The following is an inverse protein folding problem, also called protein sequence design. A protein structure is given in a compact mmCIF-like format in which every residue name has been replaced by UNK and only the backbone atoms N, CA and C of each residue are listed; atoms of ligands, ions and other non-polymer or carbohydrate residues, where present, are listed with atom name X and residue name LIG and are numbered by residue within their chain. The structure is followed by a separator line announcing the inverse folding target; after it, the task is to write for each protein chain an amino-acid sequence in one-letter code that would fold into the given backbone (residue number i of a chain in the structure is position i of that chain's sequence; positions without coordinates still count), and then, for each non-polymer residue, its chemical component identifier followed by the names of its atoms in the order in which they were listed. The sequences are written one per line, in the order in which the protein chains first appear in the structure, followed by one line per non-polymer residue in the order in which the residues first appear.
data_IF_712578303789
#
_entry.id   IF_712578303789
#
_cell.length_a   1.000
_cell.length_b   1.000
_cell.length_c   1.000
_cell.angle_alpha   90.00
_cell.angle_beta   90.00
_cell.angle_gamma   90.00
#
_symmetry.space_group_name_H-M   'P 1'
#
loop_
_entity.id
_entity.type
_entity.pdbx_description
1 polymer ?
#
# COMPACT_ATOMS: atom_id res chain seq x y z
N UNK A 1 20.80 22.71 10.57
CA UNK A 1 19.50 23.65 10.70
C UNK A 1 18.66 22.69 11.23
N UNK A 2 18.37 23.00 12.83
CA UNK A 2 17.73 22.13 13.43
C UNK A 2 16.10 22.63 12.90
N UNK A 3 15.55 21.36 12.96
CA UNK A 3 14.23 21.83 12.47
C UNK A 3 13.47 21.88 13.82
N UNK A 4 12.86 22.77 14.52
CA UNK A 4 11.94 23.50 14.83
C UNK A 4 10.83 22.72 15.05
N UNK A 5 10.81 21.32 15.51
CA UNK A 5 10.03 19.91 15.63
C UNK A 5 9.11 19.94 17.01
N UNK A 6 7.97 20.99 16.56
CA UNK A 6 7.33 21.49 17.72
C UNK A 6 6.35 20.16 17.82
N UNK A 7 5.68 19.66 16.51
CA UNK A 7 4.18 18.57 16.31
C UNK A 7 4.54 17.65 15.93
N UNK A 8 4.20 16.18 16.19
CA UNK A 8 4.08 14.96 15.89
C UNK A 8 2.70 14.75 15.35
N UNK A 9 2.33 13.47 14.88
CA UNK A 9 1.52 13.15 14.45
C UNK A 9 1.04 11.62 14.40
N UNK A 10 0.09 11.13 15.19
CA UNK A 10 0.53 9.91 15.66
C UNK A 10 -1.09 9.29 14.79
N UNK A 11 -0.78 8.33 13.70
CA UNK A 11 -2.29 7.61 13.18
C UNK A 11 -2.00 6.46 13.52
N UNK A 12 -2.70 6.50 13.91
CA UNK A 12 -3.79 5.27 14.75
C UNK A 12 -4.64 4.11 13.50
N UNK A 13 -4.36 2.66 13.69
CA UNK A 13 -5.38 1.71 13.11
C UNK A 13 -6.73 1.85 13.80
N UNK A 14 -7.31 1.50 13.42
CA UNK A 14 -9.27 1.09 13.74
C UNK A 14 -8.82 -0.27 13.66
N UNK A 15 -9.03 -1.00 15.62
CA UNK A 15 -8.89 -2.57 15.81
C UNK A 15 -10.13 -3.46 15.14
N UNK A 16 -10.42 -4.32 14.76
CA UNK A 16 -11.42 -5.77 14.47
C UNK A 16 -12.39 -5.02 15.55
N UNK A 17 -12.15 -5.02 16.48
CA UNK A 17 -13.53 -4.58 17.93
C UNK A 17 -13.99 -3.15 17.40
N UNK A 18 -13.69 -2.38 16.97
CA UNK A 18 -13.73 -0.71 16.68
C UNK A 18 -14.93 -0.87 15.56
N UNK A 19 -14.13 -1.67 14.25
CA UNK A 19 -14.85 -1.69 13.31
C UNK A 19 -16.18 -2.61 13.31
N UNK A 20 -15.83 -3.29 14.32
CA UNK A 20 -16.91 -4.37 14.62
C UNK A 20 -18.30 -3.57 14.89
N UNK A 21 -17.72 -2.44 15.84
CA UNK A 21 -18.63 -1.78 16.83
C UNK A 21 -19.63 -0.73 15.89
N UNK A 22 -18.98 -0.59 15.22
CA UNK A 22 -18.74 0.65 14.05
C UNK A 22 -20.30 0.22 13.57
N UNK A 23 -20.15 -0.88 12.90
CA UNK A 23 -21.76 -1.70 12.33
C UNK A 23 -22.74 -2.26 12.82
N UNK A 24 -22.58 -2.52 14.25
CA UNK A 24 -23.40 -3.14 15.35
C UNK A 24 -24.22 -2.02 16.28
N UNK A 25 -25.51 -2.34 16.42
CA UNK A 25 -25.99 -1.34 17.03
C UNK A 25 -25.75 -1.08 18.97
N UNK A 26 -25.16 -2.55 19.18
CA UNK A 26 -25.09 -2.66 20.41
C UNK A 26 -23.53 -3.88 20.49
N UNK A 27 -22.87 -4.00 21.47
CA UNK A 27 -21.54 -5.38 22.05
C UNK A 27 -22.26 -6.54 21.97
N UNK A 28 -23.59 -6.72 22.25
CA UNK A 28 -24.28 -8.12 22.12
C UNK A 28 -24.33 -8.68 20.74
N UNK A 29 -25.14 -7.41 20.08
CA UNK A 29 -25.11 -7.98 18.38
C UNK A 29 -24.05 -8.40 17.76
N UNK A 30 -22.78 -7.32 18.06
CA UNK A 30 -21.52 -7.91 17.71
C UNK A 30 -20.67 -9.30 18.34
N UNK A 31 -20.97 -9.25 19.24
CA UNK A 31 -20.60 -10.56 20.21
C UNK A 31 -21.68 -11.55 19.38
N UNK A 32 -22.91 -11.29 19.26
CA UNK A 32 -23.40 -12.62 18.38
C UNK A 32 -23.20 -12.56 16.82
N UNK A 33 -22.94 -11.82 16.23
CA UNK A 33 -22.22 -11.96 14.80
C UNK A 33 -21.19 -12.60 14.76
N UNK A 34 -20.19 -12.63 15.74
CA UNK A 34 -18.69 -13.16 15.76
C UNK A 34 -19.08 -14.49 15.83
N UNK A 35 -19.69 -15.15 16.99
CA UNK A 35 -20.09 -15.99 17.96
C UNK A 35 -20.50 -16.90 17.02
N UNK A 36 -21.71 -16.93 16.17
CA UNK A 36 -22.42 -17.27 15.37
C UNK A 36 -21.89 -17.45 13.91
N UNK A 37 -20.84 -16.77 13.64
CA UNK A 37 -20.19 -17.34 12.36
C UNK A 37 -18.72 -18.28 12.88
N UNK A 38 -18.85 -19.06 14.03
CA UNK A 38 -17.65 -19.61 14.63
C UNK A 38 -16.50 -18.83 15.05
N UNK A 39 -16.63 -17.75 14.89
CA UNK A 39 -15.44 -16.25 15.24
C UNK A 39 -15.33 -16.54 17.06
N UNK A 40 -14.15 -16.29 17.89
CA UNK A 40 -13.64 -15.87 19.28
C UNK A 40 -13.88 -14.52 19.21
N UNK A 41 -15.14 -13.63 20.06
CA UNK A 41 -15.28 -12.40 20.12
C UNK A 41 -13.85 -12.11 21.26
N UNK A 42 -14.07 -13.33 22.24
CA UNK A 42 -12.73 -12.54 23.43
C UNK A 42 -11.46 -12.10 22.48
N UNK A 43 -10.97 -12.78 21.34
CA UNK A 43 -9.84 -12.67 20.78
C UNK A 43 -9.73 -11.36 19.98
N UNK A 44 -11.19 -10.73 19.61
CA UNK A 44 -11.15 -9.18 19.14
C UNK A 44 -10.88 -8.19 20.50
N UNK A 45 -11.83 -8.94 21.54
CA UNK A 45 -11.30 -7.78 22.58
C UNK A 45 -9.95 -7.57 23.22
N UNK A 46 -9.60 -8.91 23.35
CA UNK A 46 -8.04 -8.82 23.84
C UNK A 46 -6.98 -8.15 22.58
N UNK A 47 -7.02 -8.15 21.59
CA UNK A 47 -6.56 -7.30 20.71
C UNK A 47 -6.94 -6.06 20.25
N UNK A 48 -7.89 -6.07 21.19
CA UNK A 48 -8.40 -4.16 21.33
C UNK A 48 -7.47 -3.36 22.31
N UNK A 49 -7.61 -4.18 23.30
CA UNK A 49 -6.84 -3.67 24.59
C UNK A 49 -5.27 -3.82 24.73
N UNK A 50 -4.96 -4.94 23.66
CA UNK A 50 -3.17 -4.86 23.62
C UNK A 50 -3.07 -3.43 22.79
N UNK A 51 -3.96 -3.55 21.70
CA UNK A 51 -3.75 -1.94 20.91
C UNK A 51 -3.94 -0.45 21.81
N UNK A 52 -4.66 -0.59 22.69
CA UNK A 52 -5.26 0.59 22.94
C UNK A 52 -4.10 0.85 24.33
N UNK A 53 -3.88 -0.32 24.94
CA UNK A 53 -2.39 0.32 25.96
C UNK A 53 -1.36 0.67 25.09
N UNK A 54 -0.98 0.08 24.32
CA UNK A 54 0.17 0.26 23.39
C UNK A 54 -0.02 2.09 22.86
N UNK A 55 -0.93 2.06 22.12
CA UNK A 55 -1.51 3.27 21.87
C UNK A 55 -1.30 4.60 23.06
N UNK A 56 -1.84 4.48 24.02
CA UNK A 56 -1.30 5.22 25.35
C UNK A 56 -0.15 5.34 25.51
N UNK A 57 0.84 4.38 25.60
CA UNK A 57 1.67 4.28 26.14
C UNK A 57 3.04 4.78 25.10
N UNK A 58 2.47 4.85 23.87
CA UNK A 58 3.33 5.27 22.70
C UNK A 58 2.92 7.06 23.07
N UNK A 59 1.91 7.36 23.05
CA UNK A 59 1.18 9.06 23.30
C UNK A 59 1.61 9.34 24.32
N UNK A 60 2.16 8.90 25.64
CA UNK A 60 2.46 9.63 26.76
C UNK A 60 3.41 9.78 26.50
N UNK A 61 4.43 8.44 26.24
CA UNK A 61 6.20 8.72 26.12
C UNK A 61 6.44 10.27 24.91
N UNK A 62 5.76 9.75 23.96
CA UNK A 62 5.97 10.55 22.99
C UNK A 62 6.10 12.32 23.75
N UNK A 63 5.19 12.41 24.04
CA UNK A 63 4.31 14.04 24.80
C UNK A 63 5.49 14.00 25.21
N UNK A 64 6.44 13.26 25.72
CA UNK A 64 7.47 13.63 27.05
C UNK A 64 8.72 14.57 25.97
N UNK A 65 8.67 14.38 24.86
CA UNK A 65 9.60 14.68 23.98
C UNK A 65 8.95 16.45 22.52
N UNK A 66 7.58 15.45 22.08
CA UNK A 66 6.68 16.42 21.76
C UNK A 66 5.77 16.59 21.85
N UNK A 67 5.38 17.76 21.48
CA UNK A 67 3.14 17.82 20.97
C UNK A 67 3.10 16.89 20.48
N UNK A 68 2.01 16.18 20.60
CA UNK A 68 1.41 15.33 19.34
C UNK A 68 -0.02 15.43 19.51
N UNK A 69 -0.60 14.62 18.36
CA UNK A 69 -1.99 14.69 18.16
C UNK A 69 -2.34 13.04 17.36
N UNK A 70 -3.23 12.19 18.14
CA UNK A 70 -3.74 11.38 17.32
C UNK A 70 -4.53 11.66 16.34
N UNK A 71 -4.63 10.85 15.22
CA UNK A 71 -5.40 10.86 14.07
C UNK A 71 -5.87 9.72 13.04
N UNK A 72 -7.12 9.21 12.98
CA UNK A 72 -7.31 8.57 12.22
C UNK A 72 -7.18 8.69 10.90
N UNK A 73 -6.62 7.42 10.10
CA UNK A 73 -6.12 7.33 8.71
C UNK A 73 -6.61 8.51 7.41
N UNK A 74 -8.03 8.07 7.60
CA UNK A 74 -8.89 9.23 6.63
C UNK A 74 -8.58 10.84 6.53
N UNK A 75 -7.93 11.26 7.84
CA UNK A 75 -7.65 12.59 8.28
C UNK A 75 -6.30 12.97 7.98
N UNK A 76 -5.87 12.10 7.74
CA UNK A 76 -4.33 12.36 7.57
C UNK A 76 -3.98 13.82 6.76
N UNK A 77 -4.44 13.80 5.97
CA UNK A 77 -4.33 14.84 4.59
C UNK A 77 -4.91 16.16 4.82
N UNK A 78 -5.53 15.93 5.77
CA UNK A 78 -5.86 17.32 6.68
C UNK A 78 -5.02 17.78 7.78
N UNK A 79 -4.01 17.11 7.94
CA UNK A 79 -3.25 17.61 8.93
C UNK A 79 -1.84 17.19 8.36
N UNK A 80 -1.60 16.88 7.32
CA UNK A 80 -0.24 16.96 6.65
C UNK A 80 0.33 18.61 5.79
N UNK A 81 0.40 19.58 7.37
CA UNK A 81 1.26 20.55 6.62
C UNK A 81 2.55 20.72 6.07
N UNK A 82 3.17 21.21 5.09
CA UNK A 82 4.39 21.50 4.20
C UNK A 82 5.12 22.22 5.07
N UNK A 83 5.92 21.66 6.30
CA UNK A 83 7.30 22.21 7.26
C UNK A 83 6.92 22.30 8.54
N UNK A 84 5.45 22.18 8.55
CA UNK A 84 5.44 21.90 9.96
C UNK A 84 5.42 20.80 10.89
N UNK A 85 5.25 19.57 10.43
CA UNK A 85 5.50 17.69 11.11
C UNK A 85 6.73 17.70 10.53
N UNK A 86 7.38 17.62 11.57
CA UNK A 86 8.94 16.95 11.39
C UNK A 86 9.10 15.50 11.69
N UNK A 87 7.95 14.80 12.15
CA UNK A 87 7.74 12.93 12.06
C UNK A 87 6.04 12.99 12.31
N UNK A 88 6.04 11.60 11.71
CA UNK A 88 4.30 10.83 11.03
C UNK A 88 5.12 9.74 12.23
N UNK A 89 4.00 9.53 12.92
CA UNK A 89 4.26 8.10 14.03
C UNK A 89 3.05 7.46 13.35
N UNK A 90 3.30 6.27 12.82
CA UNK A 90 2.11 4.99 12.41
C UNK A 90 2.21 4.03 13.87
N UNK A 91 1.08 3.65 14.24
CA UNK A 91 1.20 2.27 15.21
C UNK A 91 -0.18 1.88 14.23
N UNK A 92 0.17 0.21 13.93
CA UNK A 92 -0.80 -0.49 13.81
C UNK A 92 -0.03 -1.43 12.58
N UNK A 93 -0.55 -2.05 11.44
CA UNK A 93 -0.22 -3.20 10.41
C UNK A 93 0.41 -2.32 9.33
N UNK A 94 1.47 -3.10 8.63
CA UNK A 94 2.05 -2.69 7.03
C UNK A 94 1.11 -1.92 6.48
N UNK A 95 -0.37 -2.28 6.19
CA UNK A 95 -1.48 -2.10 5.46
C UNK A 95 -1.64 0.00 5.65
N UNK A 96 -1.46 0.02 7.44
CA UNK A 96 -1.49 1.39 7.76
C UNK A 96 -0.58 2.14 7.75
N UNK A 97 0.57 1.54 7.35
CA UNK A 97 1.69 2.46 6.89
C UNK A 97 2.05 2.93 5.10
N UNK A 98 1.61 1.89 4.63
CA UNK A 98 1.73 2.14 3.42
C UNK A 98 0.18 3.18 2.99
N UNK A 99 -0.65 3.22 3.59
CA UNK A 99 -1.66 4.04 3.08
C UNK A 99 -1.65 5.56 3.74
N UNK A 100 -0.65 5.57 4.89
CA UNK A 100 0.09 7.03 5.54
C UNK A 100 0.95 7.43 4.17
N UNK A 101 1.96 6.38 3.55
CA UNK A 101 3.10 6.81 3.34
C UNK A 101 2.80 7.83 2.00
N UNK A 102 1.51 7.46 0.96
CA UNK A 102 1.27 8.48 -0.45
C UNK A 102 0.82 9.79 0.15
N UNK A 103 0.73 10.03 0.89
CA UNK A 103 0.06 11.91 1.62
C UNK A 103 1.07 12.20 2.28
N UNK A 104 2.45 12.00 2.69
CA UNK A 104 3.00 12.65 3.73
C UNK A 104 4.44 13.54 3.12
N UNK A 105 4.16 12.81 2.03
CA UNK A 105 5.98 13.42 1.12
C UNK A 105 7.10 14.21 1.83
N UNK A 106 8.08 12.97 1.81
CA UNK A 106 9.10 13.01 3.01
C UNK A 106 9.39 13.25 4.34
N UNK A 107 8.48 13.60 4.97
CA UNK A 107 8.35 13.43 5.77
C UNK A 107 8.80 12.36 6.48
N UNK A 108 9.47 12.55 7.65
CA UNK A 108 9.79 10.90 8.35
C UNK A 108 8.76 10.17 8.86
N UNK A 109 8.27 8.87 8.17
CA UNK A 109 7.48 7.67 9.17
C UNK A 109 8.38 6.84 9.90
N UNK A 110 7.71 7.08 11.33
CA UNK A 110 8.19 6.11 12.39
C UNK A 110 7.36 5.28 12.53
N UNK A 111 7.66 3.62 12.34
CA UNK A 111 6.37 2.88 12.30
C UNK A 111 6.55 2.32 13.24
N UNK A 112 5.35 1.76 14.40
CA UNK A 112 5.37 0.97 15.37
C UNK A 112 4.63 0.01 15.56
N UNK A 113 5.29 -1.30 15.70
CA UNK A 113 4.19 -2.11 15.97
C UNK A 113 3.88 -2.45 17.37
N UNK A 114 2.64 -2.51 17.46
CA UNK A 114 1.61 -2.54 18.78
C UNK A 114 1.62 -4.10 19.95
N UNK A 115 1.58 -4.93 18.71
CA UNK A 115 1.99 -6.23 19.29
C UNK A 115 2.51 -7.49 18.14
N UNK A 116 3.85 -7.64 18.49
CA UNK A 116 4.90 -8.38 17.53
C UNK A 116 4.56 -9.69 17.65
N UNK A 117 3.43 -9.87 18.65
CA UNK A 117 3.41 -11.22 18.52
C UNK A 117 2.27 -11.96 17.29
N UNK A 118 1.74 -11.22 17.00
CA UNK A 118 0.13 -10.60 16.49
C UNK A 118 0.64 -10.29 15.01
N UNK A 119 1.56 -9.68 14.25
CA UNK A 119 2.17 -8.84 13.19
C UNK A 119 3.71 -9.13 12.98
N UNK A 120 3.66 -9.54 11.87
CA UNK A 120 5.49 -9.74 11.04
C UNK A 120 6.05 -8.40 11.29
N UNK A 121 4.91 -7.34 10.71
CA UNK A 121 5.48 -6.14 10.64
C UNK A 121 6.56 -5.49 10.33
N UNK A 122 6.63 -5.95 8.50
CA UNK A 122 7.92 -5.72 7.70
C UNK A 122 7.95 -4.06 7.56
N UNK A 123 7.15 -3.18 7.74
CA UNK A 123 7.18 -1.92 7.59
C UNK A 123 7.28 -1.08 8.97
N UNK A 124 7.04 -2.34 10.22
CA UNK A 124 7.19 -1.24 11.58
C UNK A 124 8.20 -2.07 12.05
N UNK A 125 9.41 -1.50 12.05
CA UNK A 125 10.75 -1.79 12.40
C UNK A 125 10.83 -1.47 14.17
N UNK A 126 9.97 -0.39 14.32
CA UNK A 126 9.96 -0.18 15.95
C UNK A 126 8.75 -0.62 16.61
N UNK A 127 9.03 -1.10 17.89
CA UNK A 127 7.81 -1.53 19.37
C UNK A 127 8.05 -0.24 19.78
N UNK A 128 6.94 -0.51 20.80
CA UNK A 128 6.57 0.64 22.29
C UNK A 128 7.18 0.85 22.87
N UNK A 129 8.77 -0.38 23.50
CA UNK A 129 9.51 -0.27 24.13
C UNK A 129 10.62 0.64 23.75
N UNK A 130 10.86 0.75 21.90
CA UNK A 130 12.24 1.15 21.63
C UNK A 130 11.56 2.44 20.56
N UNK A 131 10.20 2.96 20.26
CA UNK A 131 10.57 4.15 19.21
C UNK A 131 11.02 5.30 19.41
N UNK A 132 10.98 5.53 20.69
CA UNK A 132 11.45 6.55 21.40
C UNK A 132 13.23 7.05 21.03
N UNK A 133 14.44 5.77 20.65
CA UNK A 133 15.01 6.17 20.60
C UNK A 133 15.34 6.33 18.60
N UNK A 134 14.15 5.76 18.00
CA UNK A 134 14.04 6.40 16.41
C UNK A 134 13.51 8.03 16.73
N UNK A 135 12.57 8.37 17.77
CA UNK A 135 11.84 9.75 18.03
C UNK A 135 13.31 10.86 18.13
N UNK A 136 14.37 10.31 18.93
CA UNK A 136 15.27 11.06 19.28
C UNK A 136 16.35 11.51 18.55
N UNK A 137 16.29 10.45 17.20
CA UNK A 137 17.09 10.80 16.31
C UNK A 137 16.64 11.64 15.25
N UNK A 138 15.16 11.06 14.95
CA UNK A 138 14.65 11.63 14.00
C UNK A 138 14.66 13.51 14.60
N UNK A 139 14.16 14.01 15.59
CA UNK A 139 14.33 15.10 15.76
C UNK A 139 16.00 15.59 15.91
N UNK A 140 17.21 15.04 16.27
CA UNK A 140 18.58 15.23 16.35
C UNK A 140 18.99 15.43 14.81
N UNK A 141 18.05 14.78 13.90
CA UNK A 141 18.24 14.83 12.39
C UNK A 141 19.83 13.49 12.12
N UNK A 142 19.87 12.78 13.31
CA UNK A 142 20.48 11.50 13.33
C UNK A 142 19.88 10.75 12.87
N UNK A 143 18.92 9.97 12.04
CA UNK A 143 18.33 9.03 11.39
C UNK A 143 18.74 8.60 10.33
N UNK A 144 18.64 7.06 9.80
CA UNK A 144 18.71 6.51 8.71
C UNK A 144 17.36 6.63 7.81
N UNK A 145 17.07 6.31 7.19
CA UNK A 145 15.49 6.25 6.26
C UNK A 145 15.55 5.44 5.21
N UNK A 146 14.93 4.64 4.75
CA UNK A 146 14.76 4.14 3.84
C UNK A 146 13.68 4.85 2.73
N UNK A 147 14.47 5.22 1.60
CA UNK A 147 13.47 6.31 0.54
C UNK A 147 12.70 5.03 -0.57
N UNK A 148 11.00 5.25 -0.49
CA UNK A 148 10.39 4.34 -1.25
C UNK A 148 9.52 5.13 -2.16
N UNK A 149 9.75 4.76 -3.53
CA UNK A 149 9.30 5.09 -4.66
C UNK A 149 7.82 5.31 -4.55
N UNK A 150 6.87 6.01 -4.68
CA UNK A 150 5.12 6.03 -5.32
C UNK A 150 4.84 5.82 -6.14
N UNK A 151 4.01 4.92 -6.92
CA UNK A 151 3.38 5.15 -8.19
C UNK A 151 2.69 6.66 -8.07
N UNK A 152 1.96 7.01 -9.16
CA UNK A 152 1.30 7.64 -9.48
C UNK A 152 0.05 7.57 -10.72
N UNK A 153 -1.03 8.11 -10.77
CA UNK A 153 -1.78 7.83 -11.91
C UNK A 153 -2.25 9.42 -11.58
N UNK A 154 -2.29 10.18 -13.24
CA UNK A 154 -2.68 11.63 -13.53
C UNK A 154 -3.65 11.41 -14.86
N UNK A 155 -4.57 12.31 -14.41
CA UNK A 155 -5.13 12.65 -15.84
C UNK A 155 -4.93 14.11 -16.30
N UNK A 156 -5.49 14.52 -16.79
CA UNK A 156 -5.42 15.53 -18.06
C UNK A 156 -6.16 16.61 -17.18
N UNK A 157 -7.16 16.56 -15.97
CA UNK A 157 -8.22 17.61 -15.18
C UNK A 157 -7.55 17.90 -14.26
N UNK A 158 -6.14 17.01 -13.92
CA UNK A 158 -5.23 17.38 -12.46
C UNK A 158 -5.78 16.50 -11.76
N UNK A 159 -6.81 15.58 -11.64
CA UNK A 159 -6.80 14.38 -10.55
C UNK A 159 -5.55 13.71 -10.61
N UNK A 160 -5.16 13.24 -9.52
CA UNK A 160 -4.09 12.23 -9.22
C UNK A 160 -4.58 11.12 -8.16
N UNK A 161 -4.05 9.74 -8.06
CA UNK A 161 -3.59 9.38 -6.80
C UNK A 161 -2.38 8.30 -7.05
N UNK A 162 -1.63 8.44 -5.59
CA UNK A 162 -0.83 7.73 -5.52
C UNK A 162 -0.65 6.21 -5.01
N UNK A 163 0.12 5.40 -4.54
CA UNK A 163 0.29 4.48 -4.32
C UNK A 163 1.57 4.17 -3.77
N UNK A 164 1.44 3.21 -2.76
CA UNK A 164 2.77 2.65 -2.24
C UNK A 164 3.25 1.45 -2.53
N UNK A 165 2.09 0.80 -2.58
CA UNK A 165 2.69 -0.56 -2.81
C UNK A 165 2.25 -0.78 -4.39
N UNK A 166 0.52 -0.62 -4.88
CA UNK A 166 -0.29 -0.67 -6.34
C UNK A 166 -0.76 0.19 -6.31
N UNK A 167 -1.24 -0.08 -7.69
CA UNK A 167 -2.57 0.51 -8.30
C UNK A 167 -3.45 -0.44 -8.87
N UNK A 168 -4.67 -0.07 -8.58
CA UNK A 168 -5.54 -0.78 -9.53
C UNK A 168 -6.42 -0.03 -10.63
N UNK A 169 -6.28 -0.54 -11.82
CA UNK A 169 -7.11 0.34 -12.92
C UNK A 169 -8.07 -1.24 -13.53
N UNK A 170 -9.55 -0.28 -13.57
CA UNK A 170 -10.30 -1.84 -14.09
C UNK A 170 -11.90 -1.17 -13.60
N UNK A 171 -12.36 -2.51 -13.75
CA UNK A 171 -14.15 -2.12 -13.37
C UNK A 171 -14.34 -2.32 -11.75
N UNK A 172 -15.18 -1.36 -11.57
CA UNK A 172 -15.54 -1.48 -9.70
C UNK A 172 -16.36 -2.85 -9.86
N UNK A 173 -17.43 -3.73 -10.52
CA UNK A 173 -17.55 -4.94 -10.05
C UNK A 173 -17.04 -5.99 -11.13
N UNK A 174 -18.06 -7.26 -11.53
CA UNK A 174 -17.10 -8.64 -11.85
C UNK A 174 -17.19 -8.20 -13.69
N UNK A 175 -17.39 -7.01 -14.25
CA UNK A 175 -17.42 -6.89 -15.41
C UNK A 175 -16.08 -6.75 -15.79
N UNK A 176 -15.78 -7.26 -17.27
CA UNK A 176 -14.64 -6.94 -17.99
C UNK A 176 -13.67 -5.38 -18.37
N UNK A 177 -13.28 -4.88 -17.56
CA UNK A 177 -12.68 -4.00 -17.52
C UNK A 177 -11.86 -3.77 -19.37
N UNK A 178 -12.45 -2.64 -20.04
CA UNK A 178 -12.38 -2.25 -21.63
C UNK A 178 -11.72 -1.17 -21.90
N UNK A 179 -10.64 -1.00 -22.07
CA UNK A 179 -9.58 -0.05 -22.35
C UNK A 179 -8.78 0.14 -23.82
N UNK A 180 -8.24 1.21 -24.19
CA UNK A 180 -6.92 1.04 -24.51
C UNK A 180 -5.81 1.27 -23.90
N UNK A 181 -4.77 0.14 -24.06
CA UNK A 181 -3.32 0.48 -23.28
C UNK A 181 -2.06 1.06 -24.59
N UNK A 182 -1.78 1.98 -23.96
CA UNK A 182 -0.37 2.41 -24.80
C UNK A 182 0.31 2.47 -23.94
N UNK A 183 1.42 1.56 -24.38
CA UNK A 183 2.85 1.21 -23.44
C UNK A 183 4.13 1.32 -24.65
N UNK A 184 5.08 2.08 -24.19
CA UNK A 184 6.32 2.43 -24.80
C UNK A 184 5.57 2.94 -26.49
N UNK A 185 6.18 1.98 -28.10
CA UNK A 185 5.37 2.50 -29.13
C UNK A 185 4.39 1.62 -29.51
N UNK A 186 3.63 1.37 -28.86
CA UNK A 186 2.87 -0.04 -28.91
C UNK A 186 1.27 0.47 -28.67
N UNK A 187 0.74 0.38 -29.12
CA UNK A 187 -1.33 0.44 -28.61
C UNK A 187 -1.80 -1.22 -28.99
N UNK A 188 -2.88 -1.33 -28.42
CA UNK A 188 -3.92 -2.08 -28.63
C UNK A 188 -5.09 -2.24 -27.53
N UNK A 189 -6.24 -2.34 -28.33
CA UNK A 189 -7.44 -2.19 -26.87
C UNK A 189 -7.27 -4.03 -26.50
N UNK A 190 -7.88 -3.65 -25.03
CA UNK A 190 -8.25 -4.86 -24.37
C UNK A 190 -9.50 -5.02 -23.71
N UNK A 191 -9.87 -6.08 -23.26
CA UNK A 191 -10.85 -6.82 -22.31
C UNK A 191 -10.27 -7.86 -21.30
N UNK A 192 -10.15 -7.48 -20.20
CA UNK A 192 -9.32 -7.92 -19.01
C UNK A 192 -9.94 -7.56 -17.61
N UNK A 193 -9.89 -8.81 -16.78
CA UNK A 193 -9.68 -7.88 -15.02
C UNK A 193 -9.24 -6.74 -14.53
N UNK A 194 -8.47 -6.07 -15.49
CA UNK A 194 -8.10 -5.07 -15.03
C UNK A 194 -6.50 -5.22 -15.22
N UNK A 195 -5.91 -4.01 -14.79
CA UNK A 195 -4.54 -3.89 -15.08
C UNK A 195 -3.92 -3.84 -13.27
N UNK A 196 -2.73 -4.16 -13.01
CA UNK A 196 -1.88 -3.98 -11.59
C UNK A 196 -0.67 -3.17 -11.93
N UNK A 197 -0.63 -2.11 -11.51
CA UNK A 197 0.70 -1.16 -11.41
C UNK A 197 1.38 -1.25 -10.07
N UNK A 198 2.37 -1.90 -9.87
CA UNK A 198 3.46 -2.36 -8.91
C UNK A 198 4.33 -1.15 -8.48
N UNK A 199 4.92 -0.85 -7.31
CA UNK A 199 6.01 -0.26 -6.79
C UNK A 199 6.80 -1.74 -6.67
N UNK A 200 8.06 -1.19 -6.24
CA UNK A 200 9.39 -2.12 -5.33
C UNK A 200 9.24 -2.57 -4.25
N UNK A 201 8.15 -1.34 -3.17
CA UNK A 201 7.55 -2.16 -1.45
C UNK A 201 6.05 -2.96 -2.32
N UNK A 202 5.46 -2.90 -3.25
CA UNK A 202 4.22 -3.73 -3.52
C UNK A 202 4.27 -5.26 -4.32
N UNK A 203 6.00 -5.29 -4.88
CA UNK A 203 6.22 -6.47 -5.31
C UNK A 203 5.90 -7.68 -5.15
N UNK A 204 6.41 -7.70 -3.63
CA UNK A 204 5.86 -9.11 -2.90
C UNK A 204 4.43 -9.52 -2.55
N UNK A 205 3.56 -8.18 -2.91
CA UNK A 205 2.06 -8.44 -2.59
C UNK A 205 1.47 -8.70 -3.88
N UNK A 206 0.26 -8.17 -4.61
CA UNK A 206 -0.11 -8.55 -5.30
C UNK A 206 0.29 -9.15 -6.80
N UNK A 207 1.42 -8.57 -7.58
CA UNK A 207 2.03 -8.83 -8.11
C UNK A 207 2.95 -10.12 -7.81
N UNK A 208 3.34 -10.45 -6.78
CA UNK A 208 4.10 -11.64 -7.09
C UNK A 208 2.83 -12.56 -7.32
N UNK A 209 1.55 -12.59 -6.18
CA UNK A 209 0.62 -13.68 -5.95
C UNK A 209 0.38 -13.64 -7.96
N UNK A 210 0.27 -12.64 -8.96
CA UNK A 210 0.16 -13.14 -10.43
C UNK A 210 1.27 -13.96 -11.12
N UNK A 211 2.31 -13.66 -10.55
CA UNK A 211 3.39 -14.83 -11.13
C UNK A 211 3.31 -16.07 -10.79
N UNK A 212 2.80 -16.05 -9.25
CA UNK A 212 2.51 -17.58 -8.67
C UNK A 212 1.63 -18.59 -9.40
N UNK A 213 0.92 -17.58 -9.51
CA UNK A 213 -0.78 -18.31 -10.88
C UNK A 213 0.20 -18.44 -11.73
N UNK A 214 0.79 -17.89 -12.88
CA UNK A 214 1.34 -17.78 -14.14
C UNK A 214 2.52 -19.08 -14.22
N UNK A 215 3.29 -19.06 -13.33
CA UNK A 215 4.10 -19.92 -13.16
C UNK A 215 3.12 -21.51 -12.43
N UNK A 216 2.26 -21.66 -11.57
CA UNK A 216 2.23 -22.22 -11.27
C UNK A 216 0.45 -22.97 -12.72
N UNK A 217 -0.09 -22.61 -13.65
CA UNK A 217 -0.28 -22.83 -14.92
C UNK A 217 1.02 -23.29 -15.94
N UNK A 218 1.99 -22.83 -15.53
CA UNK A 218 3.16 -23.11 -16.83
C UNK A 218 3.29 -24.18 -16.02
N UNK A 219 3.55 -24.73 -14.89
CA UNK A 219 3.82 -25.94 -14.64
C UNK A 219 2.79 -27.13 -14.31
N UNK A 220 1.36 -26.96 -14.67
CA UNK A 220 0.00 -27.74 -15.13
C UNK A 220 0.14 -27.65 -16.35
N UNK A 221 0.44 -26.75 -17.48
CA UNK A 221 0.29 -27.76 -18.83
C UNK A 221 1.98 -28.39 -19.25
N UNK A 222 2.69 -28.23 -18.41
CA UNK A 222 4.30 -28.90 -18.74
C UNK A 222 3.60 -30.57 -18.37
N UNK A 223 2.96 -30.65 -17.35
CA UNK A 223 2.71 -31.86 -16.18
C UNK A 223 1.57 -32.93 -16.30
N UNK A 224 1.57 -33.32 -18.08
CA UNK A 224 0.82 -33.99 -18.92
C UNK A 224 0.68 -35.72 -18.35
N UNK A 225 1.56 -35.79 -16.72
CA UNK A 225 1.68 -36.88 -16.26
C UNK A 225 1.83 -36.19 -14.88
N UNK A 226 1.44 -36.60 -13.81
CA UNK A 226 1.41 -37.29 -12.30
C UNK A 226 2.72 -37.41 -11.67
N UNK A 227 3.86 -36.12 -12.05
CA UNK A 227 5.17 -35.56 -10.97
C UNK A 227 4.40 -34.93 -10.34
N UNK A 228 5.59 -34.85 -9.05
CA UNK A 228 5.73 -34.29 -7.80
C UNK A 228 5.80 -32.43 -8.25
N UNK A 229 4.83 -31.74 -7.95
CA UNK A 229 5.16 -30.59 -8.15
C UNK A 229 7.11 -30.25 -7.26
N UNK A 230 7.66 -29.32 -8.05
CA UNK A 230 9.01 -29.15 -7.39
C UNK A 230 8.68 -27.26 -6.89
N UNK A 231 8.80 -27.18 -5.35
CA UNK A 231 7.88 -26.02 -4.93
C UNK A 231 8.79 -24.59 -5.93
N UNK A 232 8.01 -23.63 -6.47
CA UNK A 232 8.23 -22.88 -7.48
C UNK A 232 8.99 -21.62 -6.17
N UNK A 233 10.32 -21.99 -7.28
CA UNK A 233 11.42 -20.82 -6.47
C UNK A 233 10.58 -19.56 -6.58
N UNK A 234 10.57 -18.15 -5.63
CA UNK A 234 9.99 -17.60 -5.24
C UNK A 234 10.52 -16.42 -6.39
N UNK A 235 10.74 -16.41 -7.76
CA UNK A 235 10.85 -15.60 -8.87
C UNK A 235 10.53 -14.34 -8.65
N UNK A 236 10.11 -13.52 -8.33
CA UNK A 236 9.76 -12.15 -8.05
C UNK A 236 10.07 -11.29 -9.08
N UNK A 237 9.87 -10.50 -9.45
CA UNK A 237 10.41 -9.59 -11.10
C UNK A 237 11.40 -8.96 -9.99
N UNK A 238 12.72 -8.86 -10.40
CA UNK A 238 13.54 -7.79 -9.94
C UNK A 238 13.45 -6.64 -9.92
N UNK A 239 13.22 -5.60 -9.22
CA UNK A 239 12.44 -4.32 -9.63
C UNK A 239 14.08 -3.08 -8.80
N UNK A 240 14.24 -2.34 -9.59
CA UNK A 240 14.80 -0.84 -9.00
C UNK A 240 13.58 -0.34 -7.99
N UNK A 241 14.79 0.98 -7.46
CA UNK A 241 13.56 1.71 -6.53
C UNK A 241 12.94 2.86 -7.60
N UNK A 242 13.55 3.15 -8.25
CA UNK A 242 12.80 4.07 -9.20
C UNK A 242 12.32 3.40 -10.46
N UNK A 243 11.40 1.90 -10.47
CA UNK A 243 10.81 1.23 -11.44
C UNK A 243 9.27 0.66 -10.86
N UNK A 244 8.21 1.30 -11.58
CA UNK A 244 6.70 0.31 -11.04
C UNK A 244 6.96 -0.98 -12.26
N UNK A 245 6.46 -1.96 -12.18
CA UNK A 245 5.72 -3.30 -12.85
C UNK A 245 4.63 -3.02 -13.32
N UNK A 246 4.10 -2.92 -14.35
CA UNK A 246 2.91 -3.20 -14.22
C UNK A 246 2.09 -5.03 -15.07
N UNK A 247 0.97 -4.91 -14.93
CA UNK A 247 0.42 -6.56 -15.44
C UNK A 247 -0.95 -6.37 -15.65
N UNK A 248 -1.62 -7.10 -16.98
CA UNK A 248 -2.91 -6.98 -16.97
C UNK A 248 -3.19 -8.67 -16.59
N UNK A 249 -4.55 -8.37 -15.81
CA UNK A 249 -5.24 -9.86 -15.17
C UNK A 249 -6.00 -10.07 -16.54
N UNK A 250 -5.96 -11.39 -16.90
CA UNK A 250 -6.56 -12.38 -17.88
C UNK A 250 -7.14 -11.40 -18.76
N UNK A 251 -6.07 -11.11 -19.56
CA UNK A 251 -6.67 -10.74 -21.01
C UNK A 251 -7.23 -11.29 -22.13
N UNK A 252 -8.27 -11.03 -22.30
CA UNK A 252 -9.57 -11.41 -23.17
C UNK A 252 -9.05 -11.45 -25.04
N UNK A 253 -8.72 -12.28 -25.79
CA UNK A 253 -8.75 -11.87 -27.13
C UNK A 253 -9.62 -12.38 -27.98
N UNK A 254 -9.92 -11.42 -28.95
CA UNK A 254 -11.03 -11.22 -29.48
C UNK A 254 -10.83 -11.08 -30.91
N UNK A 255 -11.99 -10.30 -32.19
CA UNK A 255 -11.68 -9.89 -33.34
C UNK A 255 -11.07 -8.50 -33.09
N UNK A 256 -11.81 -7.85 -31.47
CA UNK A 256 -11.71 -6.22 -31.53
C UNK A 256 -10.20 -6.09 -30.20
N UNK A 257 -10.00 -6.97 -29.61
CA UNK A 257 -8.89 -6.93 -28.82
C UNK A 257 -7.88 -7.62 -28.51
N UNK A 258 -7.01 -7.27 -28.15
CA UNK A 258 -5.19 -8.16 -28.29
C UNK A 258 -4.81 -7.91 -27.03
N UNK A 259 -3.87 -8.93 -26.95
CA UNK A 259 -3.09 -9.66 -25.56
C UNK A 259 -1.71 -9.49 -25.58
N UNK A 260 -1.47 -8.92 -26.83
CA UNK A 260 0.57 -8.83 -27.02
C UNK A 260 0.97 -7.52 -25.83
N UNK A 261 0.35 -6.74 -25.42
CA UNK A 261 0.80 -5.87 -23.76
C UNK A 261 0.26 -6.52 -22.51
N UNK A 262 0.59 -7.43 -21.72
CA UNK A 262 0.64 -8.47 -20.84
C UNK A 262 1.45 -7.42 -19.56
N UNK A 263 2.68 -6.61 -19.94
CA UNK A 263 2.72 -6.91 -18.57
C UNK A 263 4.08 -5.76 -18.79
N UNK A 264 4.90 -4.84 -18.47
CA UNK A 264 6.35 -4.80 -18.39
C UNK A 264 6.63 -3.85 -17.10
N UNK A 265 8.04 -3.30 -17.34
CA UNK A 265 8.58 -2.00 -16.89
C UNK A 265 8.44 -0.64 -17.23
N UNK A 266 8.01 0.24 -16.41
CA UNK A 266 7.58 1.49 -16.27
C UNK A 266 8.85 2.59 -15.84
N UNK A 267 9.64 2.75 -16.32
CA UNK A 267 10.77 3.85 -16.06
C UNK A 267 10.25 4.87 -15.98
N UNK A 268 10.97 6.27 -15.39
CA UNK A 268 11.17 7.73 -15.61
C UNK A 268 11.14 8.08 -16.68
N UNK A 269 11.18 7.45 -17.97
CA UNK A 269 11.21 7.73 -19.49
C UNK A 269 9.98 7.15 -19.91
N UNK A 270 9.37 5.85 -19.44
CA UNK A 270 8.43 5.34 -19.92
C UNK A 270 7.07 5.75 -19.87
N UNK A 271 6.12 5.44 -20.93
CA UNK A 271 5.26 6.33 -21.04
C UNK A 271 4.48 4.85 -20.65
N UNK A 272 3.27 4.50 -19.86
CA UNK A 272 2.18 3.91 -19.83
C UNK A 272 1.10 4.69 -19.95
N UNK A 273 -0.23 4.60 -20.96
CA UNK A 273 -1.30 5.30 -20.73
C UNK A 273 -2.62 4.31 -20.98
N UNK A 274 -3.73 4.75 -20.32
CA UNK A 274 -4.59 3.86 -20.49
C UNK A 274 -5.58 4.57 -20.59
N UNK A 275 -6.45 4.30 -21.99
CA UNK A 275 -7.90 4.97 -21.91
C UNK A 275 -8.98 4.43 -21.77
N UNK A 276 -9.84 4.66 -20.67
CA UNK A 276 -11.09 4.35 -21.07
C UNK A 276 -11.91 4.09 -21.74
N UNK A 277 -12.68 2.90 -22.07
CA UNK A 277 -13.62 2.44 -22.81
C UNK A 277 -15.27 1.98 -22.06
N UNK A 278 -15.15 2.23 -20.71
CA UNK A 278 -15.92 1.72 -20.02
C UNK A 278 -17.09 3.38 -19.95
N UNK A 279 -18.31 2.35 -20.31
CA UNK A 279 -19.10 4.10 -19.96
C UNK A 279 -19.45 4.43 -18.99
N UNK A 280 -19.31 3.31 -17.76
CA UNK A 280 -19.39 3.42 -16.13
C UNK A 280 -18.96 2.40 -15.24
N UNK A 281 -18.61 2.98 -14.13
CA UNK A 281 -18.20 1.71 -13.61
C UNK A 281 -16.72 1.75 -13.56
N UNK A 282 -16.15 2.44 -14.25
CA UNK A 282 -14.51 2.18 -14.34
C UNK A 282 -13.55 3.16 -12.88
N UNK A 283 -12.82 2.54 -12.40
CA UNK A 283 -12.52 2.77 -11.00
C UNK A 283 -10.63 2.58 -11.05
N UNK A 284 -10.08 3.78 -10.75
CA UNK A 284 -8.84 3.54 -10.18
C UNK A 284 -8.08 3.74 -8.69
N UNK A 285 -7.87 2.60 -8.05
CA UNK A 285 -7.78 2.84 -6.13
C UNK A 285 -5.97 2.19 -6.16
N UNK A 286 -5.79 2.76 -5.12
CA UNK A 286 -4.52 2.56 -4.42
C UNK A 286 -4.02 1.77 -2.99
N UNK A 287 -3.57 1.03 -2.77
CA UNK A 287 -3.16 -0.02 -1.51
C UNK A 287 -4.33 -0.31 -0.93
N UNK A 288 -5.28 -1.20 -2.12
CA UNK A 288 -6.28 -1.85 -1.28
C UNK A 288 -7.66 -0.74 -0.93
N UNK A 289 -7.18 0.49 -0.84
CA UNK A 289 -8.65 1.27 -0.50
C UNK A 289 -9.46 2.04 -1.46
N UNK A 290 -10.46 0.98 -1.59
CA UNK A 290 -11.70 1.53 -2.52
C UNK A 290 -12.53 2.68 -2.21
N UNK A 291 -12.17 3.01 -1.45
CA UNK A 291 -13.07 4.77 -0.83
C UNK A 291 -12.27 5.81 -1.34
N UNK A 292 -10.78 5.49 -1.36
CA UNK A 292 -10.08 6.84 -2.34
C UNK A 292 -9.63 6.78 -4.00
N UNK A 293 -10.94 6.06 -4.15
CA UNK A 293 -10.88 6.02 -6.18
C UNK A 293 -11.00 6.73 -6.76
N UNK A 294 -10.44 7.27 -8.01
CA UNK A 294 -10.96 7.61 -8.95
C UNK A 294 -11.92 7.42 -9.92
N UNK A 295 -12.90 8.07 -10.54
CA UNK A 295 -13.60 7.32 -11.55
C UNK A 295 -12.99 7.71 -12.98
N UNK A 296 -12.76 6.05 -13.59
CA UNK A 296 -12.35 6.04 -15.11
C UNK A 296 -13.07 5.76 -15.57
N UNK A 297 -14.20 6.52 -15.76
CA UNK A 297 -14.81 6.16 -17.46
C UNK A 297 -14.49 6.79 -18.47
N UNK A 298 -15.33 6.25 -19.88
CA UNK A 298 -14.86 6.37 -20.95
C UNK A 298 -14.54 7.80 -21.47
N UNK A 299 -13.70 8.17 -22.40
CA UNK A 299 -12.63 8.92 -22.77
C UNK A 299 -11.56 9.87 -21.77
N UNK A 300 -11.57 9.16 -20.76
CA UNK A 300 -10.80 9.54 -19.30
C UNK A 300 -9.41 8.64 -19.47
N UNK A 301 -8.27 9.47 -19.53
CA UNK A 301 -7.13 9.11 -20.32
C UNK A 301 -6.42 9.10 -19.00
N UNK A 302 -6.01 7.94 -18.13
CA UNK A 302 -4.67 7.83 -17.11
C UNK A 302 -3.53 7.94 -17.79
N UNK A 303 -2.30 8.69 -16.81
CA UNK A 303 -1.16 8.93 -17.27
C UNK A 303 -0.50 7.87 -15.85
N UNK A 304 0.68 7.03 -16.37
CA UNK A 304 1.11 6.56 -15.04
C UNK A 304 2.60 6.21 -15.32
N UNK A 305 3.14 6.88 -13.98
CA UNK A 305 4.36 7.28 -13.52
C UNK A 305 5.08 6.76 -12.33
N UNK A 306 6.15 7.29 -12.13
CA UNK A 306 6.98 7.13 -10.50
C UNK A 306 6.66 8.95 -10.46
N UNK A 307 6.07 9.00 -9.34
CA UNK A 307 5.52 10.31 -8.85
C UNK A 307 6.82 11.29 -8.20
N UNK A 308 6.99 12.01 -7.97
CA UNK A 308 7.88 13.13 -7.54
C UNK A 308 8.10 12.82 -6.13
N UNK A 309 6.99 12.49 -5.73
CA UNK A 309 6.68 12.22 -3.97
C UNK A 309 7.44 11.17 -3.54
N UNK A 310 8.24 10.95 -2.19
CA UNK A 310 8.66 9.90 -2.14
C UNK A 310 8.26 9.30 -0.86
N UNK A 311 8.38 8.04 0.06
CA UNK A 311 7.97 8.11 1.55
C UNK A 311 9.54 7.82 2.31
N UNK A 312 9.81 8.68 2.99
CA UNK A 312 11.00 8.48 4.03
C UNK A 312 10.33 7.43 5.12
N UNK A 313 11.15 6.39 5.46
CA UNK A 313 10.72 5.17 5.98
C UNK A 313 11.73 5.26 7.12
N UNK A 314 11.78 5.54 8.61
CA UNK A 314 12.49 5.29 9.21
C UNK A 314 12.95 3.82 9.71
N UNK A 315 14.31 3.84 9.81
CA UNK A 315 15.11 2.44 9.83
C UNK A 315 15.41 2.07 11.48
N UNK A 316 15.48 1.04 12.27
CA UNK A 316 16.30 1.11 12.91
C UNK A 316 18.24 0.63 12.65
N UNK A 317 18.79 1.21 13.42
CA UNK A 317 20.56 1.20 12.73
C UNK A 317 21.10 -0.03 12.41
N UNK A 318 20.26 -1.32 13.11
CA UNK A 318 20.87 -2.85 12.79
C UNK A 318 20.75 -3.20 10.96
N UNK A 319 19.63 -2.36 10.07
CA UNK A 319 19.22 -3.03 9.81
C UNK A 319 19.77 -2.21 8.35
N UNK A 320 20.75 -2.00 8.40
CA UNK A 320 21.74 -1.48 6.95
C UNK A 320 23.23 -1.97 7.27
N UNK A 321 23.34 -2.65 6.24
CA UNK A 321 25.16 -2.54 6.02
C UNK A 321 25.93 -1.69 5.49
N UNK A 322 26.63 -0.93 6.11
CA UNK A 322 27.28 0.21 6.01
C UNK A 322 27.92 -0.48 4.46
N UNK A 323 27.02 0.83 3.56
CA UNK A 323 27.99 0.58 1.85
C UNK A 323 29.19 0.88 1.90
N UNK A 324 29.89 -0.35 1.68
CA UNK A 324 31.22 -0.19 1.39
C UNK A 324 31.33 0.98 0.64
N UNK A 325 32.19 2.20 1.26
CA UNK A 325 32.43 3.52 0.46
C UNK A 325 33.72 2.94 -0.76
#
# INVERSE_FOLDING_TARGET
MFLNAEYAIIVKAQTRLERLMKRSSTASMARFQVESQGGDFGDYQAEHEVYQESLQTVQKNLSKILRNKIVEREFVPSFIFKGQIPLVLVIGQDGLVANVAKYVDNIPILAVNPEPSRYDGVLLPFRVDDFLNGVERVVSGKYVSRQASLAEVRFADGQRLLAFNDLFIGAASHVSARYRIRYEKTAEEQSSSGIIISTKSGSSGWLSSVFNMSTGLKQLMKSGSGKRRETASQNGVEMGENELFFVVREPFKSQRTGIDIIGGPVRKQGTLQVESMMPGGGIIFSDGIESDFLHFNSGTIAHIGIAKETASLVQKNDDYPLSES
#
